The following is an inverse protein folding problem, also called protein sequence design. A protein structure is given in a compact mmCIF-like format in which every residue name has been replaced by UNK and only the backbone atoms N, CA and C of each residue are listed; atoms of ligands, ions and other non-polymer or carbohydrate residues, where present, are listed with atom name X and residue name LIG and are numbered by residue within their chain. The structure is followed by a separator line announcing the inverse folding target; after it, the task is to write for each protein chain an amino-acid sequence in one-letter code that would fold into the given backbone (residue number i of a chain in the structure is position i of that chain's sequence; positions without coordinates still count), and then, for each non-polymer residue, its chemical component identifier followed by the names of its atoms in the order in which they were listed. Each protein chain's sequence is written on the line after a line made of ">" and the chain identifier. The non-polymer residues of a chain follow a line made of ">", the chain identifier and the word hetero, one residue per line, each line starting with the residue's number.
data_IF_953626479428
#
_entry.id   IF_953626479428
#
_cell.length_a   1.000
_cell.length_b   1.000
_cell.length_c   1.000
_cell.angle_alpha   90.00
_cell.angle_beta   90.00
_cell.angle_gamma   90.00
#
_symmetry.space_group_name_H-M   'P 1'
#
loop_
_entity.id
_entity.type
_entity.pdbx_description
1 polymer ?
#
# COMPACT_ATOMS: atom_id res chain seq x y z
N UNK A 1 14.94 -50.40 -61.81
CA UNK A 1 15.18 -51.07 -60.27
C UNK A 1 15.76 -50.05 -59.17
N UNK A 2 14.52 -49.17 -58.58
CA UNK A 2 14.70 -49.57 -57.46
C UNK A 2 15.68 -49.10 -56.27
N UNK A 3 16.12 -47.94 -55.96
CA UNK A 3 16.40 -47.89 -54.35
C UNK A 3 16.63 -46.79 -54.03
N UNK A 4 15.25 -46.42 -52.99
CA UNK A 4 15.38 -44.55 -52.63
C UNK A 4 16.61 -44.74 -51.02
N UNK A 5 16.83 -43.73 -51.18
CA UNK A 5 17.43 -43.09 -49.95
C UNK A 5 16.77 -41.43 -49.10
N UNK A 6 16.34 -41.43 -48.67
CA UNK A 6 15.38 -40.39 -48.06
C UNK A 6 16.16 -40.37 -46.92
N UNK A 7 17.00 -38.99 -46.95
CA UNK A 7 17.28 -38.34 -46.04
C UNK A 7 16.71 -37.42 -45.42
N UNK A 8 15.98 -37.73 -44.32
CA UNK A 8 15.56 -37.05 -43.54
C UNK A 8 16.50 -36.17 -42.34
N UNK A 9 16.58 -34.77 -43.00
CA UNK A 9 17.13 -33.83 -42.52
C UNK A 9 16.33 -33.03 -41.73
N UNK A 10 16.11 -34.06 -39.78
CA UNK A 10 14.90 -33.07 -39.10
C UNK A 10 16.01 -31.82 -38.58
N UNK A 11 15.70 -30.73 -39.00
CA UNK A 11 16.14 -29.50 -38.39
C UNK A 11 15.42 -29.30 -37.03
N UNK A 12 16.03 -29.43 -36.54
CA UNK A 12 15.26 -29.28 -34.84
C UNK A 12 15.55 -27.85 -34.94
N UNK A 13 14.50 -27.11 -34.59
CA UNK A 13 14.49 -25.98 -34.12
C UNK A 13 14.96 -25.74 -32.72
N UNK A 14 15.94 -24.79 -32.97
CA UNK A 14 16.58 -24.71 -31.20
C UNK A 14 15.62 -23.49 -30.71
N UNK A 15 15.49 -24.14 -29.04
CA UNK A 15 14.58 -23.26 -28.46
C UNK A 15 15.61 -21.79 -28.03
N UNK A 16 15.34 -20.97 -28.96
CA UNK A 16 15.70 -19.60 -28.11
C UNK A 16 14.91 -18.96 -26.84
N UNK A 17 15.50 -19.56 -26.23
CA UNK A 17 14.96 -18.80 -24.46
C UNK A 17 14.51 -17.61 -24.71
N UNK A 18 13.66 -17.06 -24.42
CA UNK A 18 13.04 -15.60 -24.47
C UNK A 18 13.60 -15.25 -23.19
N UNK A 19 14.79 -14.70 -22.98
CA UNK A 19 15.35 -14.03 -21.58
C UNK A 19 14.19 -12.87 -22.15
N UNK A 20 13.32 -12.68 -21.20
CA UNK A 20 12.54 -12.01 -20.89
C UNK A 20 13.47 -11.22 -20.11
N UNK A 21 14.63 -9.77 -20.56
CA UNK A 21 15.19 -8.47 -19.58
C UNK A 21 13.89 -7.74 -18.87
N UNK A 22 12.97 -8.51 -17.89
CA UNK A 22 12.38 -7.85 -17.12
C UNK A 22 13.01 -6.81 -16.53
N UNK A 23 12.90 -5.46 -16.71
CA UNK A 23 13.43 -4.86 -15.84
C UNK A 23 12.81 -5.21 -14.27
N UNK A 24 13.47 -5.74 -13.62
CA UNK A 24 12.56 -6.11 -12.64
C UNK A 24 12.96 -5.42 -11.62
N UNK A 25 12.74 -4.06 -11.37
CA UNK A 25 12.73 -2.90 -10.52
C UNK A 25 11.14 -2.70 -10.26
N UNK A 26 11.13 -2.63 -9.11
CA UNK A 26 10.04 -2.26 -8.53
C UNK A 26 10.22 -0.97 -7.01
N UNK A 27 9.75 0.41 -7.55
CA UNK A 27 9.55 1.27 -6.43
C UNK A 27 9.15 1.09 -5.27
N UNK A 28 9.72 1.46 -3.89
CA UNK A 28 9.19 1.90 -3.10
C UNK A 28 7.62 2.20 -2.85
N UNK A 29 6.01 2.08 -2.24
CA UNK A 29 5.03 2.40 -2.55
C UNK A 29 4.36 2.11 -1.05
N UNK A 30 3.24 2.73 -1.10
CA UNK A 30 2.37 2.07 0.18
C UNK A 30 1.47 1.09 -0.08
N UNK A 31 1.19 0.26 1.08
CA UNK A 31 0.55 -0.63 1.03
C UNK A 31 -0.59 -0.39 0.43
N UNK A 32 -0.72 -0.83 -0.46
CA UNK A 32 -2.85 -0.60 -0.84
C UNK A 32 -2.98 0.41 -2.24
N UNK A 33 -1.42 1.00 -2.24
CA UNK A 33 -1.40 1.77 -3.52
C UNK A 33 -2.48 2.68 -3.26
N UNK A 34 -2.73 3.91 -4.81
CA UNK A 34 -3.27 4.99 -4.63
C UNK A 34 -4.92 4.95 -4.12
N UNK A 35 -6.14 4.19 -4.16
CA UNK A 35 -6.79 3.98 -3.50
C UNK A 35 -7.15 3.63 -2.23
N UNK A 36 -6.13 2.85 -1.41
CA UNK A 36 -5.84 2.74 0.29
C UNK A 36 -5.54 3.99 0.70
N UNK A 37 -4.52 4.43 -0.19
CA UNK A 37 -4.03 6.06 0.38
C UNK A 37 -4.58 7.09 0.57
N UNK A 38 -5.91 6.80 -0.62
CA UNK A 38 -7.25 7.98 -0.77
C UNK A 38 -7.84 8.02 0.32
N UNK A 39 -8.67 6.36 0.73
CA UNK A 39 -9.39 6.20 1.39
C UNK A 39 -8.75 6.77 3.10
N UNK A 40 -7.58 5.85 3.19
CA UNK A 40 -6.94 6.26 4.69
C UNK A 40 -7.00 7.83 5.05
N UNK A 41 -6.40 8.56 3.59
CA UNK A 41 -6.53 9.85 4.39
C UNK A 41 -8.01 10.65 4.24
N UNK A 42 -8.84 9.99 4.09
CA UNK A 42 -10.31 10.31 4.47
C UNK A 42 -10.52 10.00 5.35
N UNK A 43 -10.38 8.89 6.35
CA UNK A 43 -10.29 8.44 7.38
C UNK A 43 -9.42 9.19 8.41
N UNK A 44 -8.19 9.67 8.09
CA UNK A 44 -7.70 9.36 9.37
C UNK A 44 -6.93 11.24 9.40
N UNK A 45 -6.88 11.59 8.39
CA UNK A 45 -6.78 13.19 8.15
C UNK A 45 -7.82 13.98 9.46
N UNK A 46 -6.61 15.07 10.28
CA UNK A 46 -6.88 15.65 11.51
C UNK A 46 -7.08 16.89 10.68
N UNK A 47 -7.91 17.93 10.66
CA UNK A 47 -7.16 19.45 10.04
C UNK A 47 -6.86 20.18 11.38
N UNK A 48 -5.52 20.64 11.34
CA UNK A 48 -5.51 21.50 12.43
C UNK A 48 -6.24 22.56 12.53
N UNK A 49 -7.00 23.05 13.92
CA UNK A 49 -8.34 24.33 13.76
C UNK A 49 -7.54 25.53 13.43
N UNK A 50 -6.30 25.66 14.06
CA UNK A 50 -5.84 27.28 13.08
C UNK A 50 -5.92 27.03 12.03
N UNK A 51 -5.45 26.12 11.29
CA UNK A 51 -4.94 25.93 9.73
C UNK A 51 -6.82 26.39 9.06
N UNK A 52 -7.72 25.49 9.99
CA UNK A 52 -8.95 25.22 9.36
C UNK A 52 -9.98 26.86 9.11
N UNK A 53 -9.74 27.01 10.33
CA UNK A 53 -10.17 28.87 10.94
C UNK A 53 -9.83 29.52 10.13
N UNK A 54 -8.32 29.86 9.52
CA UNK A 54 -7.43 30.43 8.59
C UNK A 54 -8.11 30.06 6.75
N UNK A 55 -8.42 29.09 7.09
CA UNK A 55 -9.05 28.42 5.53
C UNK A 55 -7.67 28.32 4.82
N UNK A 56 -6.20 27.81 5.25
CA UNK A 56 -4.95 27.84 4.65
C UNK A 56 -4.76 26.24 4.53
N UNK A 57 -4.45 25.79 3.37
CA UNK A 57 -4.56 24.51 2.37
C UNK A 57 -3.71 24.64 1.94
N UNK A 58 -3.49 23.25 0.69
CA UNK A 58 -2.15 23.23 -0.12
C UNK A 58 -1.75 22.15 -0.07
N UNK A 59 -0.43 21.63 -1.00
CA UNK A 59 0.13 20.64 -0.80
C UNK A 59 1.17 20.63 0.23
N UNK A 60 1.82 19.59 0.43
CA UNK A 60 2.68 19.32 2.07
C UNK A 60 3.30 18.09 1.40
N UNK A 61 4.74 18.20 0.75
CA UNK A 61 5.44 17.22 0.81
C UNK A 61 6.54 16.70 1.50
N UNK A 62 6.74 15.60 2.07
CA UNK A 62 7.68 15.25 2.92
C UNK A 62 8.74 14.22 1.51
N UNK A 63 10.15 14.08 2.16
CA UNK A 63 11.08 12.96 1.79
C UNK A 63 11.03 12.43 2.43
N UNK A 64 11.57 10.87 2.54
CA UNK A 64 12.36 10.30 3.57
C UNK A 64 12.85 9.10 2.92
N UNK A 65 13.76 7.86 3.92
CA UNK A 65 13.99 6.78 3.19
C UNK A 65 13.23 5.93 3.36
N UNK A 66 12.74 4.79 2.79
CA UNK A 66 12.13 3.92 2.74
C UNK A 66 13.24 2.30 2.65
N UNK A 67 13.33 1.97 4.27
CA UNK A 67 14.02 0.85 4.50
C UNK A 67 13.76 -0.67 4.21
N UNK A 68 14.92 -1.30 3.78
CA UNK A 68 14.43 -2.60 3.46
C UNK A 68 13.09 -3.68 3.99
N UNK A 69 13.32 -3.10 5.22
CA UNK A 69 11.85 -3.46 6.22
C UNK A 69 10.62 -2.91 5.96
N UNK A 70 10.89 -1.89 5.27
CA UNK A 70 9.77 -1.11 5.21
C UNK A 70 9.60 0.67 6.09
N UNK A 71 10.47 0.28 7.28
CA UNK A 71 10.64 1.29 8.34
C UNK A 71 11.03 2.94 7.57
N UNK A 72 10.67 3.60 7.51
CA UNK A 72 11.04 4.82 7.18
C UNK A 72 11.79 5.63 8.37
N UNK A 73 12.60 6.36 7.75
CA UNK A 73 13.25 7.34 8.50
C UNK A 73 14.02 8.85 7.17
N UNK A 74 14.80 9.71 8.06
CA UNK A 74 15.59 10.55 7.36
C UNK A 74 14.43 11.40 7.05
N UNK A 75 13.59 12.21 7.64
CA UNK A 75 12.21 12.92 7.11
C UNK A 75 12.83 14.37 7.00
N UNK A 76 12.44 14.92 6.03
CA UNK A 76 13.26 16.08 5.14
C UNK A 76 11.70 16.93 4.80
N UNK A 77 11.10 18.08 5.22
CA UNK A 77 9.87 18.63 4.75
C UNK A 77 10.42 19.34 3.50
N UNK A 78 10.08 19.01 2.40
CA UNK A 78 10.00 19.85 0.86
C UNK A 78 9.25 21.01 0.97
N UNK A 79 8.01 20.80 1.01
CA UNK A 79 6.98 22.03 1.08
C UNK A 79 6.06 21.93 1.61
N UNK A 80 5.56 23.28 2.43
CA UNK A 80 4.04 23.02 3.14
C UNK A 80 3.87 24.51 3.32
N UNK A 81 2.26 24.91 3.38
CA UNK A 81 2.19 26.21 3.91
C UNK A 81 2.09 26.66 4.96
N UNK A 82 2.23 25.47 6.14
CA UNK A 82 2.44 26.53 7.69
C UNK A 82 3.36 25.07 8.14
N UNK A 83 3.53 24.97 9.46
CA UNK A 83 4.37 23.87 10.59
C UNK A 83 3.07 22.82 10.98
N UNK A 84 1.85 23.44 11.26
CA UNK A 84 0.65 22.60 11.43
C UNK A 84 0.46 21.32 10.87
N UNK A 85 0.38 22.07 9.11
CA UNK A 85 -0.32 21.09 8.05
C UNK A 85 1.21 20.13 7.86
N UNK A 86 2.29 20.66 7.97
CA UNK A 86 3.13 19.53 8.13
C UNK A 86 3.95 19.27 8.71
N UNK A 87 3.14 18.66 10.58
CA UNK A 87 3.40 18.62 11.52
C UNK A 87 2.13 16.74 10.97
N UNK A 88 1.14 17.48 10.58
CA UNK A 88 -0.48 16.36 10.42
C UNK A 88 0.24 15.81 8.91
N UNK A 89 1.08 16.01 8.35
CA UNK A 89 0.94 15.42 7.64
C UNK A 89 2.40 14.24 7.16
N UNK A 90 3.22 14.59 8.33
CA UNK A 90 4.21 14.29 8.95
C UNK A 90 3.70 12.54 9.85
N UNK A 91 2.89 12.79 10.47
CA UNK A 91 1.98 11.74 11.72
C UNK A 91 1.53 11.07 10.39
N UNK A 92 0.51 11.11 10.11
CA UNK A 92 -0.63 10.58 8.45
C UNK A 92 0.78 9.41 7.66
N UNK A 93 1.83 9.60 7.08
CA UNK A 93 2.76 9.35 6.56
C UNK A 93 3.63 8.48 7.15
N UNK A 94 3.62 8.61 8.46
CA UNK A 94 4.24 7.96 9.79
C UNK A 94 3.41 6.50 10.25
N UNK A 95 2.10 6.39 9.33
CA UNK A 95 1.15 5.74 10.07
C UNK A 95 0.72 4.81 8.76
N UNK A 96 1.13 5.39 7.57
CA UNK A 96 1.71 4.62 6.41
C UNK A 96 2.48 3.37 6.56
N UNK A 97 1.88 2.05 6.17
CA UNK A 97 2.97 1.11 5.95
C UNK A 97 3.42 1.17 4.11
N UNK A 98 4.50 0.58 4.20
CA UNK A 98 5.71 0.36 2.74
C UNK A 98 5.77 -0.76 2.44
N UNK A 99 6.12 -0.54 1.35
CA UNK A 99 6.51 -1.99 0.50
C UNK A 99 8.04 -1.49 0.29
N UNK A 100 9.19 -2.06 0.50
CA UNK A 100 10.99 -1.51 -0.27
C UNK A 100 10.66 -1.39 -1.50
N UNK A 101 11.81 -0.60 -1.71
CA UNK A 101 12.21 -0.79 -3.47
C UNK A 101 12.49 -2.33 -3.40
N UNK A 102 12.51 -3.03 -4.84
CA UNK A 102 13.26 -4.37 -5.37
C UNK A 102 14.07 -3.89 -6.80
N UNK A 103 14.86 -4.64 -6.41
CA UNK A 103 15.51 -4.18 -7.43
C UNK A 103 16.42 -5.85 -8.06
N UNK A 104 16.03 -6.16 -8.99
CA UNK A 104 16.57 -7.46 -9.47
C UNK A 104 16.40 -8.60 -8.44
N UNK A 105 15.24 -8.76 -7.50
CA UNK A 105 14.86 -9.61 -6.65
C UNK A 105 15.60 -9.32 -5.88
N UNK A 106 16.26 -7.93 -5.17
CA UNK A 106 17.14 -7.47 -3.92
C UNK A 106 16.18 -6.67 -3.49
N UNK A 107 15.68 -6.65 -2.02
CA UNK A 107 15.06 -5.17 -1.50
C UNK A 107 16.39 -3.77 -1.37
N UNK A 108 15.90 -2.90 -1.63
CA UNK A 108 17.09 -2.17 -1.29
C UNK A 108 16.46 -0.52 -0.90
N UNK A 109 17.19 -0.05 0.29
CA UNK A 109 16.98 1.38 0.66
C UNK A 109 16.73 2.22 -0.17
N UNK A 110 15.87 3.01 -0.33
CA UNK A 110 15.10 4.06 -1.68
C UNK A 110 14.98 5.16 -0.75
N UNK A 111 15.21 6.60 -1.18
CA UNK A 111 14.79 7.67 -0.94
C UNK A 111 13.36 7.82 -2.04
N UNK A 112 11.97 8.09 -0.86
CA UNK A 112 10.88 8.39 -1.48
C UNK A 112 10.35 9.94 -0.81
N UNK A 113 9.08 10.72 -2.15
CA UNK A 113 8.49 11.67 -1.68
C UNK A 113 7.42 11.03 -1.44
N UNK A 114 6.63 11.55 -0.39
CA UNK A 114 5.00 11.81 -0.51
C UNK A 114 4.38 13.56 -0.65
N UNK A 115 3.49 13.45 -1.30
CA UNK A 115 2.54 14.51 -1.34
C UNK A 115 1.14 14.66 -0.84
N UNK A 116 1.10 15.23 0.08
CA UNK A 116 -1.01 15.42 0.59
C UNK A 116 -1.34 16.57 0.38
N UNK A 117 -2.51 16.59 0.08
CA UNK A 117 -3.14 17.97 -0.36
C UNK A 117 -4.40 18.51 0.64
N UNK A 118 -4.47 19.18 1.20
CA UNK A 118 -5.00 19.82 2.46
C UNK A 118 -6.27 20.90 1.97
N UNK A 119 -7.59 20.41 2.16
CA UNK A 119 -8.38 21.48 1.51
C UNK A 119 -9.73 21.53 2.65
N UNK A 120 -8.95 23.32 2.88
CA UNK A 120 -9.92 23.76 4.29
C UNK A 120 -11.45 23.65 4.20
N UNK A 121 -11.94 23.77 2.77
CA UNK A 121 -13.60 23.51 2.15
C UNK A 121 -13.67 21.92 2.29
N UNK A 122 -13.23 21.36 1.76
CA UNK A 122 -13.57 19.69 1.28
C UNK A 122 -13.55 19.11 2.62
N UNK A 123 -12.40 19.55 3.99
CA UNK A 123 -12.46 18.57 4.97
C UNK A 123 -14.20 18.38 5.98
N UNK A 124 -14.57 19.69 5.95
CA UNK A 124 -15.62 19.74 6.93
C UNK A 124 -16.72 18.83 6.32
N UNK A 125 -16.86 18.47 4.92
CA UNK A 125 -17.41 18.18 4.07
C UNK A 125 -17.81 16.28 4.64
N UNK A 126 -15.93 16.03 4.48
CA UNK A 126 -15.70 15.09 4.94
C UNK A 126 -15.56 14.11 6.16
N UNK A 127 -15.69 15.37 7.09
CA UNK A 127 -16.02 14.95 8.46
C UNK A 127 -16.92 14.60 8.36
N UNK A 128 -18.10 15.71 8.22
CA UNK A 128 -20.07 15.27 8.18
C UNK A 128 -20.14 13.99 7.81
N UNK A 129 -19.10 13.99 6.72
CA UNK A 129 -20.03 12.07 5.88
C UNK A 129 -19.22 10.95 6.23
N UNK A 130 -17.99 10.91 7.04
CA UNK A 130 -17.78 10.05 8.46
C UNK A 130 -17.91 10.44 9.76
N UNK A 131 -19.20 10.70 10.06
CA UNK A 131 -19.46 11.28 11.25
C UNK A 131 -18.54 11.50 12.72
N UNK A 132 -17.05 11.93 12.40
CA UNK A 132 -16.35 12.47 13.24
C UNK A 132 -15.46 13.15 12.35
N UNK A 133 -14.96 14.27 13.91
CA UNK A 133 -14.02 15.37 13.21
C UNK A 133 -11.96 14.81 13.49
N UNK A 134 -11.99 14.16 14.88
CA UNK A 134 -11.31 13.74 15.43
C UNK A 134 -11.47 12.48 15.67
N UNK A 135 -10.13 11.80 15.54
CA UNK A 135 -9.90 10.35 15.38
C UNK A 135 -9.86 10.03 16.72
N UNK A 136 -10.13 9.63 17.77
CA UNK A 136 -9.94 9.19 18.95
C UNK A 136 -9.69 7.73 18.95
N UNK A 137 -8.10 7.71 18.88
CA UNK A 137 -7.76 5.71 19.25
C UNK A 137 -7.94 5.54 20.66
N UNK A 138 -8.47 5.00 21.58
CA UNK A 138 -8.12 4.56 22.88
C UNK A 138 -6.60 4.14 23.19
N UNK A 139 -6.05 3.81 22.42
CA UNK A 139 -5.06 3.15 22.15
C UNK A 139 -3.81 3.82 21.34
N UNK A 140 -2.58 3.78 21.27
CA UNK A 140 -1.13 3.92 20.49
C UNK A 140 -1.49 3.53 19.44
N UNK A 141 -1.47 3.83 17.97
CA UNK A 141 -1.85 3.62 16.39
C UNK A 141 -0.90 2.10 16.10
N UNK A 142 0.53 2.13 16.69
CA UNK A 142 0.59 0.85 16.57
C UNK A 142 1.46 0.09 18.00
N UNK A 143 1.17 -1.11 17.65
CA UNK A 143 1.59 -1.69 19.47
C UNK A 143 3.11 -2.09 18.96
N UNK A 144 4.05 -1.68 20.38
CA UNK A 144 5.45 -1.84 20.33
C UNK A 144 5.70 -3.30 21.27
N UNK A 145 4.53 -3.28 21.81
CA UNK A 145 4.63 -5.29 23.10
C UNK A 145 4.89 -6.40 22.08
N UNK A 146 4.35 -6.66 21.07
CA UNK A 146 4.66 -7.08 20.10
C UNK A 146 3.45 -8.38 20.67
N UNK A 147 2.78 -8.04 20.96
CA UNK A 147 1.55 -9.02 22.39
C UNK A 147 0.41 -9.18 21.17
N UNK A 148 0.16 -10.50 20.69
CA UNK A 148 -0.74 -11.14 19.92
C UNK A 148 -1.45 -12.09 20.79
N UNK A 149 -3.03 -11.49 20.45
CA UNK A 149 -4.03 -11.72 21.33
C UNK A 149 -4.85 -12.75 20.59
N UNK A 150 -5.19 -14.35 20.41
CA UNK A 150 -5.89 -15.24 19.51
C UNK A 150 -7.30 -14.71 20.42
N UNK A 151 -7.84 -14.55 21.31
CA UNK A 151 -9.06 -14.28 22.31
C UNK A 151 -8.98 -12.59 22.44
N UNK A 152 -10.04 -12.22 22.12
CA UNK A 152 -10.43 -11.07 22.72
C UNK A 152 -11.99 -10.97 22.85
N UNK A 153 -12.52 -9.84 23.52
CA UNK A 153 -13.77 -9.84 23.77
C UNK A 153 -14.65 -9.49 22.96
N UNK A 154 -14.30 -8.44 21.84
CA UNK A 154 -14.75 -8.02 20.84
C UNK A 154 -14.05 -8.25 19.54
N UNK A 155 -14.34 -9.13 18.71
CA UNK A 155 -13.69 -9.32 17.67
C UNK A 155 -13.38 -7.72 16.34
N UNK A 156 -12.30 -7.65 16.42
CA UNK A 156 -12.27 -6.37 15.13
C UNK A 156 -13.14 -6.76 13.90
N UNK A 157 -14.09 -5.46 13.43
CA UNK A 157 -15.00 -5.26 12.62
C UNK A 157 -14.37 -4.78 11.60
N UNK A 158 -14.59 -5.30 10.29
CA UNK A 158 -14.49 -5.00 9.21
C UNK A 158 -14.71 -3.59 8.52
N UNK A 159 -14.44 -2.15 8.88
CA UNK A 159 -14.85 -0.99 7.95
C UNK A 159 -14.73 -0.69 6.96
N UNK A 160 -15.53 -1.58 6.23
CA UNK A 160 -15.49 -1.16 4.61
C UNK A 160 -16.85 -0.14 3.94
N UNK A 161 -16.06 0.91 3.36
CA UNK A 161 -17.06 1.66 2.49
C UNK A 161 -17.39 1.44 1.22
N UNK A 162 -18.47 0.62 0.89
CA UNK A 162 -19.32 0.64 -0.45
C UNK A 162 -19.24 -1.29 -0.62
N UNK A 163 -18.40 -1.70 -1.15
CA UNK A 163 -18.35 -3.24 -1.76
C UNK A 163 -18.36 -4.13 -0.59
N UNK A 164 -18.98 -5.19 -0.16
CA UNK A 164 -18.43 -6.16 0.80
C UNK A 164 -16.91 -7.04 0.36
N UNK A 165 -16.45 -7.42 1.13
CA UNK A 165 -15.20 -8.09 1.61
C UNK A 165 -15.15 -9.13 0.37
N UNK A 166 -15.97 -9.94 -0.19
CA UNK A 166 -16.28 -10.92 -1.28
C UNK A 166 -16.00 -10.14 -2.56
N UNK A 167 -16.37 -8.89 -2.82
CA UNK A 167 -16.30 -7.92 -3.99
C UNK A 167 -15.11 -7.41 -3.74
N UNK A 168 -14.85 -7.03 -3.04
CA UNK A 168 -13.23 -6.64 -2.69
C UNK A 168 -12.06 -7.66 -3.12
N UNK A 169 -12.02 -8.40 -2.94
CA UNK A 169 -11.17 -10.19 -2.60
C UNK A 169 -11.64 -10.10 -4.89
N UNK A 170 -12.75 -10.18 -5.18
CA UNK A 170 -12.73 -10.36 -6.65
C UNK A 170 -12.38 -9.36 -7.63
N UNK A 171 -11.97 -8.34 -7.27
CA UNK A 171 -11.44 -7.05 -8.07
C UNK A 171 -10.03 -6.83 -7.93
N UNK A 172 -9.38 -7.50 -6.73
CA UNK A 172 -8.30 -7.53 -6.27
C UNK A 172 -7.45 -8.77 -6.29
N UNK A 173 -7.96 -10.12 -6.33
CA UNK A 173 -7.23 -11.23 -5.85
C UNK A 173 -6.59 -11.37 -7.55
N UNK A 174 -5.16 -11.43 -7.22
CA UNK A 174 -4.40 -12.02 -8.77
C UNK A 174 -3.89 -13.26 -8.66
N UNK A 175 -4.45 -14.24 -9.60
CA UNK A 175 -4.22 -15.41 -9.55
C UNK A 175 -2.63 -16.16 -10.02
N UNK A 176 -2.04 -16.29 -9.33
CA UNK A 176 -0.67 -17.01 -9.93
C UNK A 176 -0.36 -17.42 -11.00
N UNK A 177 0.04 -16.94 -12.07
CA UNK A 177 0.49 -17.85 -13.21
C UNK A 177 0.47 -19.00 -13.50
N UNK A 178 1.18 -19.41 -12.39
CA UNK A 178 1.59 -20.89 -12.70
C UNK A 178 0.45 -21.80 -11.80
N UNK A 179 0.15 -20.93 -11.26
CA UNK A 179 -1.58 -21.77 -10.62
C UNK A 179 -2.60 -21.78 -11.51
N UNK A 180 -2.59 -21.05 -12.06
CA UNK A 180 -3.28 -20.78 -13.37
C UNK A 180 -3.28 -21.69 -14.67
N UNK A 181 -1.79 -21.95 -14.84
CA UNK A 181 -1.60 -22.96 -16.20
C UNK A 181 -1.76 -24.15 -15.49
N UNK A 182 -1.64 -24.49 -14.52
CA UNK A 182 -1.48 -26.24 -14.20
C UNK A 182 -2.86 -26.40 -13.30
N UNK A 183 -4.17 -26.03 -13.71
CA UNK A 183 -4.97 -25.62 -12.96
C UNK A 183 -5.05 -26.20 -11.17
N UNK A 184 -4.14 -25.41 -10.79
CA UNK A 184 -4.26 -25.56 -9.53
C UNK A 184 -5.27 -24.62 -8.94
N UNK A 185 -6.19 -25.40 -7.83
CA UNK A 185 -7.29 -24.60 -7.29
C UNK A 185 -7.41 -25.28 -5.59
N UNK A 186 -7.90 -24.35 -4.86
CA UNK A 186 -7.89 -24.56 -3.43
C UNK A 186 -8.28 -23.88 -2.40
N UNK A 187 -8.64 -23.81 -1.22
CA UNK A 187 -8.71 -22.83 0.07
C UNK A 187 -7.16 -22.34 0.05
N UNK A 188 -7.43 -21.03 0.68
CA UNK A 188 -6.16 -20.57 0.98
C UNK A 188 -6.70 -19.52 1.99
N UNK A 189 -5.98 -20.41 3.01
CA UNK A 189 -6.06 -19.57 4.73
C UNK A 189 -5.36 -18.63 4.81
N UNK A 190 -5.80 -17.54 5.85
CA UNK A 190 -4.88 -16.24 5.51
C UNK A 190 -5.09 -15.62 6.66
N UNK A 191 -4.30 -15.73 7.84
CA UNK A 191 -4.08 -14.91 9.24
C UNK A 191 -3.71 -14.04 9.46
N UNK A 192 -3.84 -12.74 9.71
CA UNK A 192 -3.23 -11.71 10.04
C UNK A 192 -3.63 -11.05 10.77
N UNK A 193 -2.43 -10.50 12.03
CA UNK A 193 -2.70 -9.38 12.61
C UNK A 193 -3.46 -8.09 12.64
N UNK A 194 -4.17 -7.74 13.74
CA UNK A 194 -4.86 -6.16 13.62
C UNK A 194 -4.48 -5.75 14.58
N UNK A 195 -3.82 -4.37 14.18
CA UNK A 195 -3.29 -3.29 15.07
C UNK A 195 -4.08 -2.94 15.92
N UNK A 196 -4.25 -2.09 17.70
CA UNK A 196 -5.00 -1.45 17.63
C UNK A 196 -5.67 -0.38 17.31
N UNK A 197 -4.90 0.27 16.37
CA UNK A 197 -5.61 1.37 15.88
C UNK A 197 -6.45 1.15 14.18
N UNK A 198 -6.55 -0.74 14.14
CA UNK A 198 -7.54 -1.47 13.04
C UNK A 198 -6.76 -1.22 11.98
N UNK A 199 -6.01 -0.65 11.65
CA UNK A 199 -5.01 -0.44 10.71
C UNK A 199 -3.69 -1.99 10.08
#
# INVERSE_FOLDING_TARGET
>A
MKTFLIALICSIPLLVNGQGNFDMMREAENVGGKSELNRFLKQEMIYPDSSLKALTGGKVTWAFLVGVDGVLSHFKLITAPNNELANEALRLIKMLQWRPADVNGKVVLTEKDLTIYFNAKKHPKICKKRGYNIVSYPYQPYDTTFAVYDKVDKAPKLNMQGDNFSEFLTKNIRYPSHAYKNEIKGTVEITFIIEPSGM
#
